data_IF_804059321057
#
_entry.id   IF_804059321057
#
_cell.length_a   1.000
_cell.length_b   1.000
_cell.length_c   1.000
_cell.angle_alpha   90.00
_cell.angle_beta   90.00
_cell.angle_gamma   90.00
#
_symmetry.space_group_name_H-M   'P 1'
#
loop_
_entity.id
_entity.type
_entity.pdbx_description
1 polymer ?
#
# COMPACT_ATOMS: atom_id res chain seq x y z
N UNK A 1 16.86 -19.22 0.88
CA UNK A 1 16.25 -18.22 -0.15
C UNK A 1 16.38 -16.69 0.62
N UNK A 2 17.38 -16.13 0.38
CA UNK A 2 17.27 -14.87 0.87
C UNK A 2 17.06 -13.77 0.53
N UNK A 3 15.90 -13.61 0.99
CA UNK A 3 15.10 -12.49 0.89
C UNK A 3 16.61 -11.09 0.41
N UNK A 4 15.84 -10.37 -0.64
CA UNK A 4 17.01 -9.27 -0.87
C UNK A 4 16.36 -8.18 0.00
N UNK A 5 17.66 -7.61 1.27
CA UNK A 5 17.53 -6.65 1.73
C UNK A 5 18.13 -5.42 0.74
N UNK A 6 17.72 -4.38 1.14
CA UNK A 6 18.53 -3.02 0.74
C UNK A 6 19.76 -2.32 0.60
N UNK A 7 20.24 -3.18 1.91
CA UNK A 7 21.80 -3.51 2.29
C UNK A 7 22.46 -3.66 1.06
N UNK A 8 21.83 -4.96 0.83
CA UNK A 8 23.00 -5.33 -0.88
C UNK A 8 22.46 -4.91 -2.32
N UNK A 9 21.69 -3.72 -2.58
CA UNK A 9 21.40 -3.23 -3.58
C UNK A 9 22.23 -1.41 -3.69
N UNK A 10 22.99 -1.15 -3.01
CA UNK A 10 23.42 0.43 -3.07
C UNK A 10 24.55 0.23 -2.15
N UNK A 11 25.48 1.12 -2.15
CA UNK A 11 26.76 1.23 -1.11
C UNK A 11 26.37 3.15 -0.36
N UNK A 12 25.01 3.88 -0.55
CA UNK A 12 24.45 4.56 0.05
C UNK A 12 23.70 4.23 1.06
N UNK A 13 23.25 2.91 1.29
CA UNK A 13 22.32 2.91 2.55
C UNK A 13 23.12 3.49 4.03
N UNK A 14 21.82 4.48 4.48
CA UNK A 14 22.72 5.04 5.91
C UNK A 14 22.15 4.35 7.05
N UNK A 15 21.44 3.40 6.37
CA UNK A 15 20.66 2.52 8.05
C UNK A 15 19.50 3.22 7.77
N UNK A 16 18.51 4.28 8.02
CA UNK A 16 17.63 5.00 8.14
C UNK A 16 16.31 4.07 8.14
N UNK A 17 16.40 3.63 7.22
CA UNK A 17 14.88 2.86 6.67
C UNK A 17 14.97 1.25 7.87
N UNK A 18 14.44 1.23 8.61
CA UNK A 18 14.39 -0.03 9.79
C UNK A 18 13.76 -1.21 8.84
N UNK A 19 12.51 -0.98 7.63
CA UNK A 19 12.27 -1.94 6.71
C UNK A 19 13.48 -2.74 6.60
N UNK A 20 14.35 -2.11 5.35
CA UNK A 20 15.63 -2.73 4.45
C UNK A 20 14.74 -3.09 3.61
N UNK A 21 13.91 -2.53 3.04
CA UNK A 21 13.33 -2.81 1.10
C UNK A 21 13.48 -1.49 0.20
N UNK A 22 13.87 -2.02 -0.58
CA UNK A 22 14.35 -1.18 -2.00
C UNK A 22 13.27 -0.09 -2.91
N UNK A 23 11.89 -1.07 -2.51
CA UNK A 23 10.63 -0.42 -3.38
C UNK A 23 9.93 -0.18 -2.62
N UNK A 24 9.17 1.22 -3.01
CA UNK A 24 7.66 1.44 -2.47
C UNK A 24 6.49 0.81 -2.40
N UNK A 25 7.02 -0.76 -1.73
CA UNK A 25 5.92 -1.84 -1.31
C UNK A 25 4.96 -1.27 -0.58
N UNK A 26 3.82 -0.94 -0.43
CA UNK A 26 3.23 -1.14 0.13
C UNK A 26 3.09 -1.74 1.78
N UNK A 27 3.61 -0.75 2.78
CA UNK A 27 3.89 -1.37 4.30
C UNK A 27 2.40 -1.88 4.53
N UNK A 28 1.36 -1.20 4.51
CA UNK A 28 0.20 -1.47 5.37
C UNK A 28 -0.92 -1.57 4.12
N UNK A 29 -0.99 -2.25 2.95
CA UNK A 29 -1.83 -2.62 2.06
C UNK A 29 -3.53 -2.53 2.36
N UNK A 30 -3.93 -1.26 1.87
CA UNK A 30 -5.30 -0.17 2.06
C UNK A 30 -5.14 0.68 2.86
N UNK A 31 -3.90 1.53 3.32
CA UNK A 31 -3.58 2.64 4.14
C UNK A 31 -3.20 3.63 3.11
N UNK A 32 -3.84 3.86 2.63
CA UNK A 32 -3.95 4.74 1.00
C UNK A 32 -3.64 6.21 1.45
N UNK A 33 -3.85 6.86 2.78
CA UNK A 33 -3.80 8.11 3.50
C UNK A 33 -1.92 8.09 4.27
N UNK A 34 -1.60 6.90 4.02
CA UNK A 34 -0.35 6.67 4.72
C UNK A 34 0.09 7.40 6.11
N UNK A 35 -1.39 7.04 7.02
CA UNK A 35 -1.68 7.68 8.58
C UNK A 35 -1.52 5.94 8.97
N UNK A 36 -1.13 5.40 8.83
CA UNK A 36 -0.96 3.57 9.45
C UNK A 36 -2.67 3.44 10.54
N UNK A 37 -3.36 3.97 10.46
CA UNK A 37 -5.19 4.09 10.12
C UNK A 37 -6.14 3.52 8.95
N UNK A 38 -5.79 2.03 9.31
CA UNK A 38 -6.75 1.59 8.30
C UNK A 38 -8.72 2.08 8.50
N UNK A 39 -9.12 2.77 7.88
CA UNK A 39 -10.58 3.10 8.19
C UNK A 39 -11.15 4.21 6.95
N UNK A 40 -12.25 4.64 6.97
CA UNK A 40 -13.00 5.39 5.88
C UNK A 40 -12.29 6.29 4.86
N UNK A 41 -11.29 7.09 5.58
CA UNK A 41 -10.58 8.38 4.80
C UNK A 41 -9.66 7.20 4.35
N UNK A 42 -9.13 6.07 4.24
CA UNK A 42 -8.43 5.59 3.31
C UNK A 42 -9.89 5.24 1.89
N UNK A 43 -10.60 4.78 2.07
CA UNK A 43 -11.47 4.48 0.90
C UNK A 43 -11.83 5.77 0.20
N UNK A 44 -11.98 6.94 0.99
CA UNK A 44 -11.88 8.23 0.61
C UNK A 44 -10.95 8.48 -0.70
N UNK A 45 -9.83 8.59 -0.18
CA UNK A 45 -8.50 8.71 -0.62
C UNK A 45 -8.38 7.93 -2.06
N UNK A 46 -8.41 6.79 -1.72
CA UNK A 46 -8.24 5.45 -2.91
C UNK A 46 -9.47 6.06 -3.96
N UNK A 47 -10.74 6.58 -3.77
CA UNK A 47 -11.67 7.11 -4.95
C UNK A 47 -10.84 7.97 -5.26
N UNK A 48 -10.09 8.81 -4.83
CA UNK A 48 -9.53 10.22 -5.36
C UNK A 48 -8.99 9.62 -6.23
N UNK A 49 -7.91 9.00 -5.82
CA UNK A 49 -6.76 7.97 -6.88
C UNK A 49 -7.59 7.57 -8.03
N UNK A 50 -8.88 6.87 -8.09
CA UNK A 50 -9.23 6.29 -9.28
C UNK A 50 -9.91 7.30 -9.97
N UNK A 51 -10.65 8.05 -9.46
CA UNK A 51 -10.45 9.52 -10.26
C UNK A 51 -9.85 10.01 -10.76
N UNK A 52 -9.20 10.15 -10.59
CA UNK A 52 -7.41 10.73 -10.83
C UNK A 52 -6.76 10.20 -12.21
N UNK A 53 -7.37 9.23 -12.23
CA UNK A 53 -6.74 7.65 -12.94
C UNK A 53 -4.96 7.85 -12.42
N UNK A 54 -4.96 7.83 -10.94
CA UNK A 54 -3.77 7.64 -10.50
C UNK A 54 -3.59 6.06 -9.73
N UNK A 55 -2.51 5.51 -9.80
CA UNK A 55 -2.01 4.12 -9.37
C UNK A 55 -1.13 3.89 -8.19
N UNK A 56 -1.73 3.81 -6.78
CA UNK A 56 -0.17 3.12 -5.77
C UNK A 56 -0.87 1.81 -5.75
N UNK A 57 0.20 0.24 -5.43
CA UNK A 57 0.47 -0.33 -4.73
C UNK A 57 -0.45 -0.23 -3.19
N UNK A 58 -0.58 0.53 -2.80
CA UNK A 58 -1.57 0.19 -1.10
C UNK A 58 -2.68 0.29 -2.00
N UNK A 59 -3.67 0.89 -2.97
CA UNK A 59 -4.72 0.82 -3.34
C UNK A 59 -5.15 -0.06 -3.79
N UNK A 60 -4.51 -1.00 -4.39
CA UNK A 60 -4.49 -2.74 -5.22
C UNK A 60 -4.65 -3.29 -4.15
N UNK A 61 -5.95 -3.49 -3.41
CA UNK A 61 -5.87 -4.93 -1.82
C UNK A 61 -6.21 -5.62 -3.02
N UNK A 62 -6.41 -6.21 -4.05
CA UNK A 62 -6.77 -7.63 -4.77
C UNK A 62 -5.50 -7.74 -5.33
N UNK A 63 -4.64 -6.81 -5.29
CA UNK A 63 -3.38 -7.66 -6.40
C UNK A 63 -3.79 -7.82 -7.55
N UNK A 64 -4.38 -7.09 -8.25
CA UNK A 64 -5.10 -7.68 -10.05
C UNK A 64 -4.18 -7.04 -10.75
N UNK A 65 -3.61 -5.38 -10.25
CA UNK A 65 -2.73 -4.77 -10.74
C UNK A 65 -3.19 -3.58 -11.56
N UNK A 66 -4.81 -3.30 -11.18
CA UNK A 66 -5.57 -2.34 -11.38
C UNK A 66 -6.31 -1.60 -10.56
N UNK A 67 -5.77 0.01 -9.92
CA UNK A 67 -6.55 0.66 -8.87
C UNK A 67 -8.17 0.84 -9.31
N UNK A 68 -9.36 0.14 -8.62
CA UNK A 68 -10.52 0.51 -9.17
C UNK A 68 -11.59 0.37 -8.33
N UNK A 69 -13.10 0.02 -8.83
CA UNK A 69 -13.95 -0.10 -7.48
C UNK A 69 -13.91 -1.38 -6.89
N UNK A 70 -13.16 -2.30 -7.68
CA UNK A 70 -13.34 -3.93 -6.87
C UNK A 70 -12.37 -3.75 -5.94
N UNK A 71 -11.42 -2.75 -5.70
CA UNK A 71 -10.51 -2.38 -4.27
C UNK A 71 -11.50 -1.84 -3.43
N UNK A 72 -11.96 -1.25 -3.82
CA UNK A 72 -12.61 -0.15 -2.87
C UNK A 72 -13.59 -1.61 -2.03
N UNK A 73 -14.23 -2.17 -2.86
CA UNK A 73 -15.45 -3.00 -2.46
C UNK A 73 -14.29 -4.25 -1.75
N UNK A 74 -13.40 -4.96 -1.79
CA UNK A 74 -12.64 -5.62 -1.15
C UNK A 74 -12.21 -5.17 0.43
N UNK A 75 -11.50 -3.76 0.25
CA UNK A 75 -11.04 -2.96 1.33
C UNK A 75 -12.05 -3.08 2.46
N UNK A 76 -13.79 -2.55 1.76
CA UNK A 76 -14.71 -2.50 2.54
C UNK A 76 -14.66 -3.52 3.25
N UNK A 77 -14.73 -4.99 2.72
CA UNK A 77 -14.96 -6.10 2.97
C UNK A 77 -13.74 -6.50 4.59
N UNK A 78 -12.39 -6.19 4.09
CA UNK A 78 -11.82 -6.56 5.07
C UNK A 78 -11.87 -5.41 5.83
N UNK A 79 -12.27 -4.01 6.46
CA UNK A 79 -12.76 -2.94 7.16
C UNK A 79 -13.62 -3.63 8.22
N UNK A 80 -14.76 -4.01 7.23
CA UNK A 80 -15.64 -5.17 8.07
C UNK A 80 -15.59 -6.20 9.22
N UNK A 81 -14.68 -7.10 8.59
CA UNK A 81 -14.05 -8.20 9.05
C UNK A 81 -13.04 -7.62 10.49
N UNK A 82 -12.62 -6.61 10.75
CA UNK A 82 -11.84 -6.18 12.14
C UNK A 82 -13.01 -5.90 12.88
N UNK A 83 -13.03 -7.02 14.06
CA UNK A 83 -13.31 -6.98 15.35
C UNK A 83 -13.63 -5.51 15.57
#
# INVERSE_FOLDING_TARGET
ELGYDCGDCSEDWDGTDPSGLCSDDCLFPGDVNSDLILNILDIVSMITLILNGEYTECGDVNSDGDLNILDVVAFVNIILSIP
#
